data_IF_720558388255
#
_entry.id   IF_720558388255
#
_cell.length_a   1.000
_cell.length_b   1.000
_cell.length_c   1.000
_cell.angle_alpha   90.00
_cell.angle_beta   90.00
_cell.angle_gamma   90.00
#
_symmetry.space_group_name_H-M   'P 1'
#
loop_
_entity.id
_entity.type
_entity.pdbx_description
1 polymer ?
#
# COMPACT_ATOMS: atom_id res chain seq x y z
N UNK A 1 22.34 -44.15 33.64
CA UNK A 1 22.30 -43.24 32.55
C UNK A 1 21.58 -42.78 31.79
N UNK A 2 20.39 -41.61 32.21
CA UNK A 2 19.12 -41.46 31.78
C UNK A 2 19.29 -40.57 30.74
N UNK A 3 18.97 -41.05 29.40
CA UNK A 3 19.61 -40.21 28.15
C UNK A 3 17.69 -39.27 27.89
N UNK A 4 18.05 -38.24 27.91
CA UNK A 4 16.94 -37.19 27.74
C UNK A 4 16.76 -36.62 26.34
N UNK A 5 16.06 -37.63 25.38
CA UNK A 5 15.90 -36.66 23.96
C UNK A 5 14.72 -35.14 24.25
N UNK A 6 15.54 -34.56 23.82
CA UNK A 6 15.41 -33.50 23.55
C UNK A 6 14.15 -33.12 21.88
N UNK A 7 12.98 -33.49 21.82
CA UNK A 7 12.72 -33.09 20.87
C UNK A 7 12.15 -31.03 20.25
N UNK A 8 13.41 -30.79 20.02
CA UNK A 8 13.34 -29.85 19.69
C UNK A 8 12.28 -29.64 17.97
N UNK A 9 10.85 -29.38 18.82
CA UNK A 9 9.97 -28.74 17.83
C UNK A 9 10.95 -27.67 16.92
N UNK A 10 10.95 -27.50 15.98
CA UNK A 10 11.32 -26.66 14.82
C UNK A 10 10.25 -26.08 14.30
N UNK A 11 9.62 -25.15 14.55
CA UNK A 11 8.81 -23.97 14.51
C UNK A 11 9.31 -23.56 12.82
N UNK A 12 8.76 -24.08 11.79
CA UNK A 12 9.14 -23.79 10.74
C UNK A 12 7.92 -22.60 10.49
N UNK A 13 8.33 -21.32 10.80
CA UNK A 13 7.91 -19.98 10.50
C UNK A 13 7.99 -20.12 8.70
N UNK A 14 7.04 -20.37 8.55
CA UNK A 14 6.59 -20.05 6.65
C UNK A 14 7.04 -18.77 7.13
N UNK A 15 7.88 -17.80 6.04
CA UNK A 15 8.08 -16.41 5.99
C UNK A 15 7.01 -16.51 4.44
N UNK A 16 6.23 -15.93 4.58
CA UNK A 16 5.38 -15.35 3.48
C UNK A 16 6.75 -14.51 2.98
N UNK A 17 7.14 -14.73 2.06
CA UNK A 17 8.10 -13.77 1.06
C UNK A 17 6.79 -12.75 -0.14
N UNK A 18 6.40 -11.83 1.12
CA UNK A 18 5.76 -10.66 0.38
C UNK A 18 6.43 -9.90 -0.63
N UNK A 19 5.77 -10.21 -1.64
CA UNK A 19 6.04 -9.75 -2.98
C UNK A 19 6.46 -7.91 -2.93
N UNK A 20 7.66 -7.36 -3.23
CA UNK A 20 7.93 -5.73 -3.19
C UNK A 20 6.74 -4.86 -2.97
N UNK A 21 6.48 -4.07 -1.87
CA UNK A 21 5.71 -3.28 -2.30
C UNK A 21 4.05 -4.09 -1.70
N UNK A 22 4.30 -4.99 -1.04
CA UNK A 22 3.10 -5.69 -0.19
C UNK A 22 3.09 -4.86 1.01
N UNK A 23 2.05 -4.66 1.78
CA UNK A 23 1.61 -4.19 2.88
C UNK A 23 0.26 -4.15 3.78
N UNK A 24 1.05 -5.26 5.01
CA UNK A 24 -0.41 -5.21 5.61
C UNK A 24 -0.48 -4.03 6.89
N UNK A 25 0.34 -3.41 7.37
CA UNK A 25 0.03 -3.09 8.16
C UNK A 25 0.78 -2.91 9.87
N UNK A 26 0.94 -4.39 9.68
CA UNK A 26 0.74 -4.85 11.43
C UNK A 26 2.33 -4.63 12.24
N UNK A 27 3.29 -3.96 11.24
CA UNK A 27 4.35 -3.67 12.06
C UNK A 27 5.17 -2.48 11.68
N UNK A 28 4.54 -1.75 10.61
CA UNK A 28 4.62 -0.70 10.66
C UNK A 28 3.93 -0.30 8.86
N UNK A 29 4.51 0.92 8.28
CA UNK A 29 4.45 1.37 7.05
C UNK A 29 4.76 0.46 5.78
N UNK A 30 5.93 -0.47 5.99
CA UNK A 30 6.60 -1.06 4.96
C UNK A 30 7.65 -0.02 4.24
N UNK A 31 7.77 1.13 4.62
CA UNK A 31 8.30 1.84 3.55
C UNK A 31 7.82 3.48 3.41
N UNK A 32 6.21 2.21 2.91
CA UNK A 32 5.16 3.72 2.53
C UNK A 32 5.23 5.21 3.44
N UNK A 33 5.61 6.30 2.86
CA UNK A 33 5.39 7.83 3.27
C UNK A 33 4.67 8.56 2.93
N UNK A 34 4.70 9.69 3.60
CA UNK A 34 3.59 10.90 3.16
C UNK A 34 4.44 11.68 2.72
N UNK A 35 4.08 12.13 1.69
CA UNK A 35 4.87 13.16 0.84
C UNK A 35 4.55 14.83 1.89
N UNK A 36 5.95 15.01 2.35
CA UNK A 36 5.98 16.23 2.74
C UNK A 36 4.83 17.59 2.40
N UNK A 37 5.10 17.80 0.93
CA UNK A 37 4.30 18.76 0.55
C UNK A 37 2.66 18.85 0.99
N UNK A 38 1.81 17.81 1.53
CA UNK A 38 0.66 17.49 1.49
C UNK A 38 0.12 17.37 3.05
N UNK A 39 -0.95 16.84 2.92
CA UNK A 39 -1.35 16.27 4.57
C UNK A 39 -1.06 14.70 4.65
N UNK A 40 -1.13 14.22 5.60
CA UNK A 40 -0.46 13.00 6.33
C UNK A 40 -1.05 11.81 6.17
N UNK A 41 -0.97 10.67 5.25
CA UNK A 41 -1.63 9.51 6.15
C UNK A 41 -0.94 8.86 7.35
N UNK A 42 -2.14 8.69 8.40
CA UNK A 42 -1.77 8.31 9.59
C UNK A 42 -2.00 6.41 9.07
N UNK A 43 -1.23 5.68 9.89
CA UNK A 43 -1.55 4.48 10.71
C UNK A 43 -2.36 4.53 11.60
N UNK A 44 -3.42 3.91 11.59
CA UNK A 44 -4.44 3.67 12.62
C UNK A 44 -4.32 3.10 13.82
N UNK A 45 -4.78 3.15 14.63
CA UNK A 45 -4.08 2.81 16.62
C UNK A 45 -4.16 1.43 15.97
N UNK A 46 -4.95 0.58 15.45
CA UNK A 46 -4.68 -0.90 15.77
C UNK A 46 -3.65 -1.28 14.87
N UNK A 47 -2.95 -1.15 14.10
CA UNK A 47 -2.08 -0.94 12.95
C UNK A 47 -2.24 -2.25 11.81
N UNK A 48 -3.70 -1.54 11.46
CA UNK A 48 -4.54 -2.69 10.61
C UNK A 48 -4.52 -1.79 8.69
N UNK A 49 -4.58 -0.73 9.03
CA UNK A 49 -4.42 0.19 7.69
C UNK A 49 -4.06 1.47 7.97
N UNK A 50 -3.59 2.26 6.70
CA UNK A 50 -3.77 3.86 7.09
C UNK A 50 -5.12 4.53 6.78
N UNK A 51 -5.27 5.86 7.00
CA UNK A 51 -6.28 6.63 7.26
C UNK A 51 -5.64 7.83 6.82
N UNK A 52 -6.70 8.65 6.04
CA UNK A 52 -6.96 10.13 6.03
C UNK A 52 -7.83 10.68 6.28
N UNK A 53 -8.10 11.89 7.04
CA UNK A 53 -9.26 12.61 7.89
C UNK A 53 -9.29 14.02 7.39
N UNK A 54 -10.64 14.33 6.69
CA UNK A 54 -10.63 15.06 5.77
C UNK A 54 -10.33 16.98 7.18
N UNK A 55 -11.22 16.74 8.63
CA UNK A 55 -10.89 17.66 9.06
C UNK A 55 -9.20 17.95 9.71
N UNK A 56 -8.62 16.73 9.33
CA UNK A 56 -7.13 17.21 9.52
C UNK A 56 -5.98 17.90 8.76
N UNK A 57 -6.98 17.86 7.96
CA UNK A 57 -6.25 18.26 6.41
C UNK A 57 -5.94 20.02 5.93
N UNK A 58 -6.53 20.40 7.63
CA UNK A 58 -6.21 21.28 7.76
C UNK A 58 -5.77 22.69 6.54
N UNK A 59 -6.82 22.59 4.93
CA UNK A 59 -6.26 23.44 4.35
C UNK A 59 -5.92 22.95 3.22
N UNK A 60 -4.95 21.80 3.51
CA UNK A 60 -4.71 20.96 2.06
C UNK A 60 -6.50 20.56 1.11
N UNK A 61 -6.03 20.43 0.64
CA UNK A 61 -6.99 19.56 -0.75
C UNK A 61 -6.42 18.34 -0.88
N UNK A 62 -5.07 17.59 -0.45
CA UNK A 62 -5.00 15.94 -0.75
C UNK A 62 -4.15 15.70 0.27
N UNK A 63 -3.81 14.49 0.41
CA UNK A 63 -2.79 13.87 0.93
C UNK A 63 -2.07 12.75 -0.53
N UNK A 64 -0.67 13.04 -0.16
CA UNK A 64 -0.18 11.64 -0.90
C UNK A 64 0.76 10.78 -0.50
N UNK A 65 0.65 9.54 -0.87
CA UNK A 65 1.29 8.40 0.03
C UNK A 65 2.41 7.92 -1.16
N UNK A 66 3.36 7.40 -0.57
CA UNK A 66 4.76 7.71 -1.91
C UNK A 66 4.75 5.83 -1.03
N UNK A 67 4.80 5.14 -2.37
CA UNK A 67 5.41 3.38 -2.04
C UNK A 67 7.34 3.72 -2.02
N UNK A 68 7.93 2.67 -1.33
CA UNK A 68 8.88 2.56 -1.63
C UNK A 68 9.06 2.32 -2.98
N UNK A 69 10.34 2.51 -3.86
CA UNK A 69 10.77 2.15 -5.11
C UNK A 69 10.51 0.26 -4.95
N UNK A 70 9.87 0.27 -6.42
CA UNK A 70 9.50 -1.25 -6.32
C UNK A 70 10.31 -1.58 -7.96
N UNK A 71 10.47 -3.14 -7.73
CA UNK A 71 11.43 -3.41 -8.72
C UNK A 71 10.00 -3.99 -9.59
N UNK A 72 9.75 -3.59 -10.42
CA UNK A 72 8.60 -4.49 -11.79
C UNK A 72 8.94 -5.36 -12.25
N UNK A 73 8.46 -6.58 -12.32
CA UNK A 73 8.99 -7.74 -13.04
C UNK A 73 7.61 -8.06 -14.14
N UNK A 74 7.77 -8.23 -14.99
CA UNK A 74 7.27 -8.20 -16.62
C UNK A 74 5.89 -8.10 -16.06
N UNK A 75 4.89 -8.78 -15.29
CA UNK A 75 3.69 -8.56 -15.30
C UNK A 75 3.49 -9.03 -13.74
N UNK A 76 3.14 -7.60 -13.10
CA UNK A 76 2.12 -7.65 -11.88
C UNK A 76 1.34 -6.93 -11.16
N UNK A 77 0.78 -7.09 -10.28
CA UNK A 77 -0.83 -6.59 -10.02
C UNK A 77 -0.71 -6.11 -9.02
N UNK A 78 -1.14 -4.54 -9.08
CA UNK A 78 -1.55 -4.30 -7.52
C UNK A 78 -3.15 -4.03 -6.79
N UNK A 79 -3.43 -4.69 -5.92
CA UNK A 79 -4.24 -5.32 -5.47
C UNK A 79 -4.43 -3.95 -3.91
N UNK A 80 -5.40 -3.66 -3.79
CA UNK A 80 -5.93 -2.63 -2.80
C UNK A 80 -7.27 -2.94 -2.47
N UNK A 81 -6.85 -2.82 -1.19
CA UNK A 81 -8.32 -3.04 -0.48
C UNK A 81 -8.39 -1.52 0.34
N UNK A 82 -9.25 -0.85 -0.33
CA UNK A 82 -9.87 0.55 0.72
C UNK A 82 -11.40 0.68 1.09
N UNK A 83 -11.33 1.78 1.22
CA UNK A 83 -12.90 2.67 1.73
C UNK A 83 -12.64 3.78 2.03
N UNK A 84 -14.03 4.30 1.42
CA UNK A 84 -13.99 6.25 1.37
C UNK A 84 -15.00 6.54 1.90
N UNK A 85 -15.00 6.99 3.62
CA UNK A 85 -16.08 7.70 4.27
C UNK A 85 -16.61 8.83 4.04
N UNK A 86 -17.99 9.28 3.52
CA UNK A 86 -18.23 11.01 3.48
C UNK A 86 -17.73 11.20 1.71
N UNK A 87 -17.28 12.14 1.95
CA UNK A 87 -17.05 12.70 0.81
C UNK A 87 -15.61 13.32 0.06
N UNK A 88 -14.87 12.73 -1.34
CA UNK A 88 -13.42 12.42 -1.21
C UNK A 88 -13.52 11.46 -2.30
N UNK A 89 -11.76 11.41 -3.02
CA UNK A 89 -11.62 10.46 -3.97
C UNK A 89 -10.22 9.90 -3.82
N UNK A 90 -9.92 8.66 -4.46
CA UNK A 90 -8.84 7.74 -4.01
C UNK A 90 -8.15 7.50 -5.63
N UNK A 91 -6.94 7.87 -5.60
CA UNK A 91 -6.53 7.62 -7.10
C UNK A 91 -5.00 6.74 -6.18
N UNK A 92 -4.85 5.80 -7.28
CA UNK A 92 -3.50 5.02 -7.54
C UNK A 92 -2.76 5.39 -9.20
N UNK A 93 -1.63 6.47 -8.82
CA UNK A 93 -0.52 6.80 -9.80
C UNK A 93 0.71 6.09 -9.96
N UNK A 94 0.97 6.06 -10.79
CA UNK A 94 2.09 5.54 -11.26
C UNK A 94 3.14 6.09 -11.70
N UNK A 95 4.71 6.64 -11.46
CA UNK A 95 5.79 6.79 -11.82
C UNK A 95 6.76 6.30 -12.22
N UNK A 96 7.05 6.13 -13.50
CA UNK A 96 8.22 5.10 -13.81
C UNK A 96 9.58 5.87 -13.10
N UNK A 97 10.60 4.68 -13.12
CA UNK A 97 12.16 5.39 -12.77
C UNK A 97 12.65 6.42 -13.98
N UNK A 98 12.93 7.22 -13.75
CA UNK A 98 13.70 8.36 -14.30
C UNK A 98 12.58 9.46 -14.98
N UNK A 99 11.16 9.16 -14.89
CA UNK A 99 9.92 10.08 -15.09
C UNK A 99 9.69 11.19 -13.95
N UNK A 100 8.80 12.23 -14.09
CA UNK A 100 8.77 13.07 -13.25
C UNK A 100 7.47 13.77 -12.75
N UNK A 101 6.76 13.00 -13.85
CA UNK A 101 4.94 12.99 -13.76
C UNK A 101 4.53 11.42 -13.49
N UNK A 102 2.88 11.83 -12.57
CA UNK A 102 2.62 11.22 -12.61
C UNK A 102 1.57 10.32 -13.16
N UNK A 103 1.26 8.96 -13.88
CA UNK A 103 0.29 8.62 -14.83
C UNK A 103 -0.85 7.48 -14.01
N UNK A 104 -2.09 8.13 -14.26
CA UNK A 104 -3.02 7.70 -13.25
C UNK A 104 -3.42 6.41 -13.62
N UNK A 105 -3.71 5.26 -12.96
CA UNK A 105 -3.86 3.99 -13.15
C UNK A 105 -4.88 3.49 -12.79
N UNK A 106 -5.84 4.00 -11.64
CA UNK A 106 -7.02 3.90 -11.21
C UNK A 106 -7.26 5.45 -10.53
N UNK A 107 -8.77 5.16 -10.20
CA UNK A 107 -9.41 6.44 -9.05
C UNK A 107 -11.01 5.73 -8.72
N UNK A 108 -11.36 6.15 -7.35
CA UNK A 108 -12.66 5.97 -6.82
C UNK A 108 -13.17 6.95 -6.48
N UNK A 109 -14.15 7.30 -6.17
CA UNK A 109 -15.12 8.72 -5.73
C UNK A 109 -16.06 8.43 -5.23
N UNK A 110 -17.01 6.90 -4.89
CA UNK A 110 -17.67 6.28 -4.27
C UNK A 110 -17.62 6.41 -3.16
N UNK A 111 -18.31 6.97 -2.16
CA UNK A 111 -18.58 5.78 -1.02
C UNK A 111 -18.90 4.75 -0.32
N UNK A 112 -17.84 3.94 0.72
CA UNK A 112 -18.74 2.25 0.87
C UNK A 112 -18.68 2.52 2.73
N UNK A 113 -19.74 1.90 2.97
CA UNK A 113 -19.52 1.50 4.55
C UNK A 113 -19.19 -0.09 4.63
N UNK A 114 -18.31 -0.64 3.35
CA UNK A 114 -17.97 -2.02 3.30
C UNK A 114 -15.99 -1.52 2.82
N UNK A 115 -15.33 -2.43 2.97
CA UNK A 115 -14.18 -2.55 2.92
C UNK A 115 -14.62 -3.24 1.21
N UNK A 116 -13.70 -2.45 -0.22
CA UNK A 116 -13.58 -2.56 -1.38
C UNK A 116 -12.36 -3.21 -1.87
N UNK A 117 -12.14 -3.73 -3.14
CA UNK A 117 -10.76 -4.03 -3.40
C UNK A 117 -10.84 -3.71 -5.30
N UNK A 118 -9.84 -3.08 -5.19
CA UNK A 118 -9.25 -3.14 -6.76
C UNK A 118 -8.42 -3.65 -7.19
N UNK A 119 -8.10 -4.19 -8.24
CA UNK A 119 -6.78 -5.31 -8.77
C UNK A 119 -6.62 -4.39 -10.17
N UNK A 120 -4.92 -4.00 -10.15
CA UNK A 120 -4.70 -3.24 -11.52
C UNK A 120 -3.60 -3.80 -11.74
N UNK A 121 -3.73 -4.36 -13.07
CA UNK A 121 -2.19 -4.71 -13.90
C UNK A 121 -1.04 -4.01 -14.10
N UNK A 122 -0.30 -4.07 -14.01
CA UNK A 122 0.87 -3.30 -14.27
C UNK A 122 1.93 -4.31 -15.30
N UNK A 123 1.88 -3.43 -16.48
CA UNK A 123 2.51 -4.00 -17.42
C UNK A 123 4.08 -2.69 -17.89
N UNK A 124 4.84 -3.52 -18.39
CA UNK A 124 5.88 -2.18 -18.70
C UNK A 124 5.24 -1.46 -19.92
N UNK A 125 4.69 -0.38 -19.94
CA UNK A 125 4.69 0.50 -20.67
C UNK A 125 5.86 0.93 -21.69
N UNK A 126 6.73 -0.05 -22.20
CA UNK A 126 7.90 0.51 -22.82
C UNK A 126 7.32 0.51 -23.87
N UNK A 127 5.97 0.30 -24.84
CA UNK A 127 5.08 0.77 -25.96
C UNK A 127 4.83 2.08 -25.58
N UNK A 128 5.25 2.77 -26.33
CA UNK A 128 4.87 4.36 -27.13
C UNK A 128 3.83 4.14 -27.90
N UNK A 129 2.52 4.59 -27.10
CA UNK A 129 1.59 5.19 -28.79
C UNK A 129 2.49 6.08 -29.72
#
# INVERSE_FOLDING_TARGET
MLLILLLCFHFIVARTQTLPGSCNFETGTCGYVSDPSYSRWTLNQDGRFIEVDSPLMKGSEKAVLVSPELEMFEWSCVRLVYQITGSGSLQLLLRPEGDTFDQTLWTADMPSDSWLVASIDLWNTSASY
#
